data_IF_041631066098
#
_entry.id   IF_041631066098
#
_cell.length_a   1.000
_cell.length_b   1.000
_cell.length_c   1.000
_cell.angle_alpha   90.00
_cell.angle_beta   90.00
_cell.angle_gamma   90.00
#
_symmetry.space_group_name_H-M   'P 1'
#
loop_
_entity.id
_entity.type
_entity.pdbx_description
1 polymer ?
#
# COMPACT_ATOMS: atom_id res chain seq x y z
N UNK A 1 47.25 3.67 35.41
CA UNK A 1 45.94 3.39 35.24
C UNK A 1 45.96 3.05 33.60
N UNK A 2 45.54 2.15 33.09
CA UNK A 2 45.66 2.20 31.71
C UNK A 2 44.69 2.45 30.80
N UNK A 3 44.25 3.04 29.74
CA UNK A 3 42.87 3.95 29.26
C UNK A 3 42.30 2.23 28.64
N UNK A 4 40.78 1.98 28.68
CA UNK A 4 40.32 0.93 27.88
C UNK A 4 39.89 1.35 26.70
N UNK A 5 40.53 1.11 25.61
CA UNK A 5 39.82 1.57 24.20
C UNK A 5 39.17 0.47 23.76
N UNK A 6 38.37 1.22 22.95
CA UNK A 6 37.17 1.58 21.94
C UNK A 6 36.90 -0.02 21.18
N UNK A 7 37.58 -0.74 21.61
CA UNK A 7 36.82 -2.72 21.11
C UNK A 7 36.64 -3.54 21.90
N UNK A 8 36.55 -3.36 23.28
CA UNK A 8 36.03 -3.63 24.03
C UNK A 8 34.44 -4.06 24.85
N UNK A 9 33.48 -3.32 24.16
CA UNK A 9 32.29 -4.12 25.14
C UNK A 9 31.08 -4.36 23.87
N UNK A 10 30.81 -5.29 23.07
CA UNK A 10 29.58 -5.50 22.85
C UNK A 10 29.41 -7.01 23.77
N UNK A 11 28.49 -6.85 24.66
CA UNK A 11 28.21 -7.74 25.67
C UNK A 11 27.32 -7.42 27.16
N UNK A 12 26.19 -7.64 26.48
CA UNK A 12 24.67 -7.60 27.83
C UNK A 12 24.51 -6.36 28.34
N UNK A 13 22.53 -6.53 28.42
CA UNK A 13 22.22 -5.49 29.45
C UNK A 13 21.03 -4.59 28.78
N UNK A 14 20.08 -5.41 28.62
CA UNK A 14 18.15 -5.04 28.59
C UNK A 14 18.11 -4.30 30.00
N UNK A 15 18.46 -3.06 30.17
CA UNK A 15 17.80 -2.22 30.94
C UNK A 15 16.67 -0.94 30.85
N UNK A 16 15.48 -0.94 31.04
CA UNK A 16 14.58 0.34 30.49
C UNK A 16 14.71 1.40 31.38
N UNK A 17 14.55 2.65 30.60
CA UNK A 17 14.40 3.84 31.19
C UNK A 17 13.74 4.52 30.32
N UNK A 18 12.16 5.34 30.66
CA UNK A 18 11.54 6.04 29.83
C UNK A 18 12.57 7.38 29.83
N UNK A 19 12.20 7.87 28.67
CA UNK A 19 12.54 9.44 29.04
C UNK A 19 12.51 9.95 26.76
N UNK A 20 11.83 10.89 27.20
CA UNK A 20 10.74 11.52 26.03
C UNK A 20 11.97 11.70 24.76
N UNK A 21 12.15 11.47 23.59
CA UNK A 21 12.72 11.11 22.79
C UNK A 21 11.90 11.94 21.36
N UNK A 22 12.19 13.62 21.28
CA UNK A 22 11.65 14.51 20.31
C UNK A 22 11.61 13.56 18.54
N UNK A 23 10.46 14.01 17.63
CA UNK A 23 10.77 13.30 16.73
C UNK A 23 11.93 13.89 15.72
N UNK A 24 13.13 13.12 16.13
CA UNK A 24 14.15 13.06 14.97
C UNK A 24 13.57 12.03 14.13
N UNK A 25 13.17 12.30 13.03
CA UNK A 25 13.09 10.94 11.90
C UNK A 25 14.25 10.49 11.70
N UNK A 26 14.03 8.82 11.80
CA UNK A 26 14.57 8.00 11.89
C UNK A 26 15.06 8.28 9.84
N UNK A 27 16.29 8.88 9.99
CA UNK A 27 16.80 8.71 8.22
C UNK A 27 16.90 7.18 8.60
N UNK A 28 16.37 6.77 7.27
CA UNK A 28 17.57 5.24 7.03
C UNK A 28 18.60 5.15 7.43
N UNK A 29 18.76 4.22 8.22
CA UNK A 29 20.33 4.07 8.52
C UNK A 29 20.76 3.42 7.38
N UNK A 30 21.08 4.16 6.26
CA UNK A 30 22.05 3.88 5.15
C UNK A 30 23.13 2.70 5.62
N UNK A 31 23.20 1.60 6.03
CA UNK A 31 24.51 0.94 6.08
C UNK A 31 25.29 1.58 5.33
N UNK A 32 27.25 1.63 5.52
CA UNK A 32 27.61 2.58 4.52
C UNK A 32 28.28 1.24 3.99
N UNK A 33 27.40 0.88 2.73
CA UNK A 33 27.76 -0.03 1.96
C UNK A 33 29.25 0.02 1.25
N UNK A 34 29.82 -1.38 1.09
CA UNK A 34 31.60 -1.78 0.99
C UNK A 34 31.04 -0.79 -0.55
N UNK A 35 32.03 -0.25 -1.64
CA UNK A 35 32.34 0.61 -2.96
C UNK A 35 31.39 -0.33 -3.96
N UNK A 36 30.40 0.15 -4.16
CA UNK A 36 29.34 -0.34 -5.04
C UNK A 36 29.54 0.12 -6.11
N UNK A 37 29.28 -0.25 -7.71
CA UNK A 37 29.45 -0.12 -8.56
C UNK A 37 28.45 1.19 -9.07
N UNK A 38 27.48 0.46 -8.13
CA UNK A 38 25.97 1.69 -8.69
C UNK A 38 25.58 0.73 -9.36
N UNK A 39 25.64 -0.65 -10.03
CA UNK A 39 24.91 -1.34 -10.88
C UNK A 39 24.12 -2.85 -10.07
N UNK A 40 23.27 -3.20 -11.43
CA UNK A 40 22.96 -3.96 -10.85
C UNK A 40 23.38 -5.31 -10.55
N UNK A 41 24.78 -5.40 -10.87
CA UNK A 41 25.79 -6.04 -10.13
C UNK A 41 25.86 -6.38 -8.71
N UNK A 42 25.61 -5.25 -8.20
CA UNK A 42 25.92 -5.30 -6.73
C UNK A 42 24.55 -5.94 -5.68
N UNK A 43 23.72 -6.53 -6.58
CA UNK A 43 22.55 -7.16 -5.94
C UNK A 43 23.13 -8.05 -5.87
N UNK A 44 23.29 -8.76 -4.42
CA UNK A 44 23.21 -10.25 -4.30
C UNK A 44 22.40 -10.92 -3.63
N UNK A 45 20.92 -10.60 -3.01
CA UNK A 45 19.96 -11.15 -2.53
C UNK A 45 18.41 -10.12 -2.92
N UNK A 46 17.75 -11.05 -3.53
CA UNK A 46 16.18 -10.47 -3.75
C UNK A 46 15.12 -11.15 -2.51
N UNK A 47 15.19 -10.41 -2.03
CA UNK A 47 13.87 -10.70 -1.06
C UNK A 47 12.31 -10.29 -1.92
N UNK A 48 11.34 -11.39 -2.02
CA UNK A 48 10.29 -10.54 -2.65
C UNK A 48 9.17 -10.83 -1.31
N UNK A 49 8.84 -9.78 -0.90
CA UNK A 49 7.29 -9.89 0.02
C UNK A 49 5.97 -9.30 -1.07
N UNK A 50 5.50 -10.78 -1.51
CA UNK A 50 4.26 -10.49 -1.80
C UNK A 50 3.19 -10.29 -1.08
N UNK A 51 2.50 -8.65 -0.82
CA UNK A 51 1.30 -8.55 -0.17
C UNK A 51 -0.32 -8.93 -0.26
N UNK A 52 -1.25 -9.12 0.35
CA UNK A 52 -2.30 -9.48 -0.51
C UNK A 52 -3.92 -8.28 0.06
N UNK A 53 -4.37 -8.25 -1.07
CA UNK A 53 -5.80 -7.48 -1.56
C UNK A 53 -6.15 -6.04 -0.59
N UNK A 54 -4.94 -5.27 -1.22
CA UNK A 54 -4.53 -3.71 -1.20
C UNK A 54 -4.34 -3.05 -2.53
N UNK A 55 -5.04 -1.84 -2.89
CA UNK A 55 -4.53 -1.26 -4.36
C UNK A 55 -3.97 0.03 -4.01
N UNK A 56 -3.35 0.39 -4.79
CA UNK A 56 -2.57 1.44 -4.51
C UNK A 56 -2.87 2.56 -3.69
N UNK A 57 -4.38 3.03 -4.49
CA UNK A 57 -4.32 4.27 -4.15
C UNK A 57 -5.05 4.06 -2.71
N UNK A 58 -5.20 3.08 -2.45
CA UNK A 58 -6.10 2.69 -0.65
C UNK A 58 -4.63 2.78 0.34
N UNK A 59 -3.76 2.30 0.22
CA UNK A 59 -2.42 2.62 0.98
C UNK A 59 -1.51 4.00 0.87
N UNK A 60 -1.49 4.35 -0.65
CA UNK A 60 -0.65 5.72 -0.54
C UNK A 60 -1.02 6.27 -1.38
N UNK A 61 -2.55 6.83 -2.13
CA UNK A 61 -3.30 7.56 -2.57
C UNK A 61 -3.20 9.14 -2.55
N UNK A 62 -2.97 9.13 -0.96
CA UNK A 62 -2.36 10.68 -0.08
C UNK A 62 -1.03 10.41 0.03
N UNK A 63 -0.35 9.83 -0.58
CA UNK A 63 1.32 9.74 -0.80
C UNK A 63 1.55 11.46 -1.31
N UNK A 64 2.94 11.89 -0.59
CA UNK A 64 2.95 13.10 -1.72
C UNK A 64 4.18 12.81 -2.72
N UNK A 65 3.68 13.17 -4.26
CA UNK A 65 4.82 12.98 -5.04
C UNK A 65 4.42 11.69 -5.77
N UNK A 66 3.33 10.87 -5.45
CA UNK A 66 2.87 9.82 -6.56
C UNK A 66 1.48 10.40 -7.42
N UNK A 67 1.14 9.63 -8.36
CA UNK A 67 0.15 9.76 -9.16
C UNK A 67 -1.29 9.68 -8.17
N UNK A 68 -1.74 9.92 -7.09
CA UNK A 68 -2.75 9.74 -6.53
C UNK A 68 -4.12 10.69 -6.53
N UNK A 69 -4.66 10.57 -5.12
CA UNK A 69 -5.74 11.36 -5.28
C UNK A 69 -6.06 13.12 -6.03
N UNK A 70 -4.78 13.76 -6.28
CA UNK A 70 -4.74 15.24 -6.77
C UNK A 70 -4.18 15.04 -7.94
N UNK A 71 -4.27 13.66 -9.01
CA UNK A 71 -3.39 13.48 -10.05
C UNK A 71 -4.48 14.16 -11.14
N UNK A 72 -4.41 15.01 -11.98
CA UNK A 72 -5.10 16.13 -12.83
C UNK A 72 -4.73 15.11 -14.02
N UNK A 73 -4.11 14.16 -13.63
CA UNK A 73 -4.22 13.08 -15.29
C UNK A 73 -5.24 12.13 -15.40
N UNK A 74 -5.74 11.73 -14.64
CA UNK A 74 -6.48 10.40 -14.22
C UNK A 74 -7.62 10.60 -15.44
N UNK A 75 -8.17 9.83 -15.64
CA UNK A 75 -9.42 9.59 -16.27
C UNK A 75 -10.70 10.34 -16.35
N UNK A 76 -10.97 11.05 -17.01
CA UNK A 76 -12.03 12.46 -16.60
C UNK A 76 -13.18 11.41 -16.51
N UNK A 77 -14.17 11.71 -15.91
CA UNK A 77 -15.95 11.10 -15.49
C UNK A 77 -16.31 12.66 -16.07
N UNK A 78 -18.03 11.79 -16.74
CA UNK A 78 -18.81 13.08 -17.64
C UNK A 78 -19.20 14.26 -16.67
N UNK A 79 -19.17 15.47 -17.10
CA UNK A 79 -18.89 16.15 -15.97
C UNK A 79 -17.78 16.94 -15.57
N UNK A 80 -16.90 17.09 -16.52
CA UNK A 80 -15.28 17.29 -15.73
C UNK A 80 -14.72 16.85 -14.42
N UNK A 81 -15.15 15.45 -14.15
CA UNK A 81 -15.43 14.72 -12.82
C UNK A 81 -13.53 14.22 -12.91
N UNK A 82 -13.18 14.05 -11.22
CA UNK A 82 -11.90 13.30 -11.35
C UNK A 82 -12.83 11.68 -10.95
N UNK A 83 -11.67 10.94 -11.69
CA UNK A 83 -11.79 9.38 -11.21
C UNK A 83 -12.42 8.64 -10.33
N UNK A 84 -12.00 9.60 -9.11
CA UNK A 84 -11.79 9.62 -7.44
C UNK A 84 -13.38 9.65 -7.40
N UNK A 85 -14.51 10.48 -8.36
CA UNK A 85 -15.77 10.78 -7.77
C UNK A 85 -16.28 10.22 -8.05
N UNK A 86 -16.93 9.07 -7.75
CA UNK A 86 -17.67 7.64 -8.34
C UNK A 86 -19.42 7.53 -8.10
N UNK A 87 -19.66 7.33 -9.07
CA UNK A 87 -21.31 7.49 -8.95
C UNK A 87 -21.98 6.88 -7.75
N UNK A 88 -23.09 6.96 -7.10
CA UNK A 88 -23.41 6.49 -5.67
C UNK A 88 -24.88 6.35 -5.96
N UNK A 89 -25.82 5.63 -6.59
CA UNK A 89 -27.59 6.22 -6.80
C UNK A 89 -27.28 7.08 -7.63
N UNK A 90 -28.47 8.29 -6.52
CA UNK A 90 -28.30 9.85 -7.55
C UNK A 90 -27.35 10.57 -7.03
N UNK A 91 -26.59 10.40 -6.17
CA UNK A 91 -25.32 10.99 -5.46
C UNK A 91 -23.98 10.74 -5.88
N UNK A 92 -23.14 10.80 -5.25
CA UNK A 92 -21.19 10.60 -5.39
C UNK A 92 -20.84 10.20 -4.17
N UNK A 93 -19.52 9.28 -4.14
CA UNK A 93 -19.23 8.73 -3.31
C UNK A 93 -17.50 9.41 -3.58
N UNK A 94 -17.14 10.09 -2.60
CA UNK A 94 -15.55 10.57 -2.39
C UNK A 94 -14.80 9.79 -2.08
N UNK A 95 -13.25 9.38 -2.22
CA UNK A 95 -12.70 8.68 -1.21
C UNK A 95 -12.94 9.54 -0.10
N UNK A 96 -12.55 8.32 1.08
CA UNK A 96 -12.83 8.85 2.75
C UNK A 96 -11.51 7.79 3.54
N UNK A 97 -11.03 8.97 4.55
CA UNK A 97 -10.25 8.03 5.02
C UNK A 97 -11.17 6.70 6.11
N UNK A 98 -10.37 5.78 5.92
CA UNK A 98 -11.11 4.62 7.01
C UNK A 98 -10.99 4.95 8.88
N UNK A 99 -10.38 5.12 9.04
CA UNK A 99 -10.29 5.67 10.34
C UNK A 99 -11.64 6.76 11.15
N UNK A 100 -11.56 7.08 9.86
CA UNK A 100 -12.84 8.27 10.04
C UNK A 100 -14.06 7.81 10.64
N UNK A 101 -13.99 6.24 10.33
CA UNK A 101 -14.81 4.80 10.77
C UNK A 101 -15.08 5.33 12.38
N UNK A 102 -16.50 5.44 13.00
CA UNK A 102 -16.46 5.82 14.30
C UNK A 102 -15.80 4.39 15.07
N UNK A 103 -15.57 4.56 16.31
CA UNK A 103 -15.55 3.22 17.48
C UNK A 103 -16.69 2.63 17.22
N UNK A 104 -16.13 0.98 17.28
CA UNK A 104 -17.10 0.03 17.16
C UNK A 104 -16.58 -1.29 18.28
N UNK A 105 -17.21 -2.37 18.12
CA UNK A 105 -16.89 -3.01 19.24
C UNK A 105 -15.66 -3.70 19.99
N UNK A 106 -15.42 -2.39 20.70
CA UNK A 106 -13.95 -2.31 21.44
C UNK A 106 -13.17 -1.87 20.60
N UNK A 107 -13.28 -1.09 19.54
CA UNK A 107 -11.74 -1.14 18.45
C UNK A 107 -11.80 0.24 18.02
N UNK A 108 -11.02 1.05 17.72
CA UNK A 108 -10.25 2.44 17.59
C UNK A 108 -10.66 2.35 15.76
N UNK A 109 -11.25 3.35 15.35
CA UNK A 109 -11.04 3.67 13.98
C UNK A 109 -9.64 3.21 13.31
N UNK A 110 -8.47 3.24 13.49
CA UNK A 110 -7.18 3.12 13.31
C UNK A 110 -7.06 1.41 13.32
N UNK A 111 -7.78 0.82 14.29
CA UNK A 111 -7.62 -1.02 14.38
C UNK A 111 -8.52 -1.27 13.11
N UNK A 112 -9.92 -0.56 13.04
CA UNK A 112 -11.16 -0.78 12.60
C UNK A 112 -10.76 -0.49 10.86
N UNK A 113 -9.97 0.47 10.48
CA UNK A 113 -9.41 0.57 9.01
C UNK A 113 -8.78 -0.42 8.85
N UNK A 114 -7.55 -0.76 9.09
CA UNK A 114 -6.44 -1.92 9.23
C UNK A 114 -7.37 -3.49 9.15
N UNK A 115 -8.11 -3.63 10.06
CA UNK A 115 -8.65 -4.87 10.10
C UNK A 115 -10.37 -4.30 9.66
N UNK A 116 -10.58 -3.75 8.37
CA UNK A 116 -11.77 -3.31 7.78
C UNK A 116 -12.48 -4.37 6.91
N UNK A 117 -11.90 -5.84 6.81
CA UNK A 117 -12.34 -6.68 6.18
C UNK A 117 -12.21 -6.76 4.32
N UNK A 118 -12.56 -8.22 4.17
CA UNK A 118 -12.58 -8.14 2.88
C UNK A 118 -13.18 -7.39 2.02
N UNK A 119 -13.17 -6.94 0.76
CA UNK A 119 -14.18 -6.61 -0.17
C UNK A 119 -14.04 -7.56 -2.05
N UNK A 120 -15.56 -7.65 -2.57
CA UNK A 120 -15.14 -8.59 -3.31
C UNK A 120 -14.05 -8.37 -4.72
N UNK A 121 -13.41 -8.71 -4.72
CA UNK A 121 -12.18 -8.73 -5.68
C UNK A 121 -11.90 -9.89 -6.64
N UNK A 122 -12.88 -10.64 -7.13
CA UNK A 122 -13.41 -11.12 -7.82
C UNK A 122 -13.31 -10.89 -9.57
N UNK A 123 -12.95 -11.56 -10.72
CA UNK A 123 -12.78 -11.39 -11.96
C UNK A 123 -14.31 -10.40 -12.86
N UNK A 124 -15.36 -11.16 -11.74
CA UNK A 124 -16.43 -10.21 -12.07
C UNK A 124 -16.55 -8.84 -11.19
N UNK A 125 -16.36 -8.88 -9.83
CA UNK A 125 -16.51 -7.75 -9.41
C UNK A 125 -15.19 -6.74 -9.97
N UNK A 126 -14.65 -6.95 -10.52
CA UNK A 126 -13.32 -5.91 -10.51
C UNK A 126 -13.55 -5.57 -11.99
N UNK A 127 -13.84 -6.58 -12.57
CA UNK A 127 -14.32 -5.90 -14.51
C UNK A 127 -15.63 -5.15 -14.18
N UNK A 128 -16.68 -5.71 -13.13
CA UNK A 128 -17.26 -4.47 -13.77
C UNK A 128 -17.12 -3.16 -12.51
N UNK A 129 -16.53 -3.33 -11.54
CA UNK A 129 -15.89 -2.06 -11.49
C UNK A 129 -14.68 -0.86 -11.96
N UNK A 130 -14.09 -1.88 -13.26
CA UNK A 130 -13.64 -1.19 -14.76
C UNK A 130 -13.75 -0.66 -15.74
N UNK A 131 -15.50 -0.89 -15.76
CA UNK A 131 -16.51 -0.81 -17.01
C UNK A 131 -16.01 -0.63 -18.23
N UNK A 132 -15.10 -1.80 -18.43
CA UNK A 132 -14.57 -1.42 -19.82
C UNK A 132 -13.27 -0.31 -20.24
N UNK A 133 -12.74 -0.01 -18.87
CA UNK A 133 -12.17 1.21 -19.16
C UNK A 133 -12.89 2.66 -18.63
N UNK A 134 -13.95 2.93 -18.60
CA UNK A 134 -14.47 3.74 -18.02
C UNK A 134 -14.17 4.35 -16.51
N UNK A 135 -13.99 3.36 -15.32
CA UNK A 135 -13.49 3.71 -14.13
C UNK A 135 -14.52 4.72 -13.43
N UNK A 136 -15.92 4.06 -14.06
CA UNK A 136 -17.07 4.90 -12.93
C UNK A 136 -18.22 4.20 -12.16
N UNK A 137 -17.33 2.75 -12.20
CA UNK A 137 -18.32 1.80 -11.13
C UNK A 137 -17.73 1.03 -9.93
N UNK A 138 -16.81 1.68 -9.45
CA UNK A 138 -16.57 1.14 -8.20
C UNK A 138 -17.18 0.64 -7.05
N UNK A 139 -18.52 2.05 -6.83
CA UNK A 139 -19.22 1.56 -5.84
C UNK A 139 -20.24 0.52 -6.48
N UNK A 140 -20.84 0.55 -7.12
CA UNK A 140 -21.91 -0.55 -7.51
C UNK A 140 -21.03 -2.38 -8.27
N UNK A 141 -20.26 -1.98 -8.67
CA UNK A 141 -19.18 -3.22 -9.19
C UNK A 141 -18.52 -3.98 -8.08
N UNK A 142 -17.82 -3.28 -7.30
CA UNK A 142 -17.46 -3.82 -5.70
C UNK A 142 -18.74 -4.64 -4.58
N UNK A 143 -20.05 -3.31 -5.06
CA UNK A 143 -20.93 -3.23 -4.01
C UNK A 143 -20.96 -2.91 -3.17
N UNK A 144 -19.84 -2.19 -2.20
CA UNK A 144 -19.55 -1.38 -1.39
C UNK A 144 -18.73 -0.25 -1.23
N UNK A 145 -19.37 0.42 -0.81
CA UNK A 145 -18.61 2.06 -0.48
C UNK A 145 -17.35 2.31 -0.24
N UNK A 146 -16.56 1.06 0.93
CA UNK A 146 -15.86 1.17 1.21
C UNK A 146 -14.34 0.73 0.20
N UNK A 147 -15.05 0.53 -1.31
CA UNK A 147 -14.05 0.56 -1.95
C UNK A 147 -12.99 1.79 -2.12
N UNK A 148 -13.40 2.78 -1.96
CA UNK A 148 -12.89 4.00 -1.61
C UNK A 148 -12.56 4.41 -0.85
N UNK A 149 -12.71 3.63 0.49
CA UNK A 149 -11.84 3.95 1.58
C UNK A 149 -10.22 3.94 1.66
N UNK A 150 -9.84 4.50 2.33
CA UNK A 150 -8.32 4.95 1.60
C UNK A 150 -7.64 4.89 3.14
N UNK A 151 -6.23 4.65 3.59
CA UNK A 151 -5.43 4.99 4.61
C UNK A 151 -4.50 5.76 4.36
N UNK A 152 -4.27 6.40 5.17
CA UNK A 152 -2.85 7.80 5.16
C UNK A 152 -2.04 7.18 6.18
N UNK A 153 -0.75 8.03 6.57
CA UNK A 153 0.59 8.04 7.18
C UNK A 153 0.23 7.74 8.28
N UNK A 154 -1.00 8.02 9.27
CA UNK A 154 -1.32 7.99 10.78
C UNK A 154 -1.92 6.23 10.95
N UNK A 155 -2.36 5.79 9.56
CA UNK A 155 -2.93 4.76 9.72
C UNK A 155 -1.81 3.36 9.62
N UNK A 156 -0.79 3.99 8.60
CA UNK A 156 -0.08 2.93 8.51
C UNK A 156 1.49 3.36 8.29
N UNK A 157 2.19 3.72 9.27
CA UNK A 157 3.21 4.37 9.44
C UNK A 157 4.21 3.87 9.12
N UNK A 158 4.63 2.62 8.95
CA UNK A 158 5.48 1.71 8.70
C UNK A 158 5.62 1.87 7.29
N UNK A 159 4.19 1.79 6.71
CA UNK A 159 4.59 1.69 4.89
C UNK A 159 4.53 2.59 4.66
N UNK A 160 4.18 3.81 4.89
CA UNK A 160 4.49 4.91 4.55
C UNK A 160 6.17 5.73 4.92
N UNK A 161 7.01 4.90 6.28
CA UNK A 161 8.51 5.14 6.27
C UNK A 161 9.36 4.45 5.56
N UNK A 162 8.20 3.31 4.77
CA UNK A 162 9.34 2.61 3.88
C UNK A 162 9.21 3.36 2.86
N UNK A 163 8.30 4.07 2.06
CA UNK A 163 7.96 4.79 0.82
C UNK A 163 8.70 6.06 0.68
N UNK A 164 8.99 6.68 2.05
CA UNK A 164 9.72 8.01 2.29
C UNK A 164 11.35 7.68 1.97
N UNK A 165 11.65 6.37 2.35
CA UNK A 165 13.29 5.70 2.64
C UNK A 165 13.61 5.47 1.40
N UNK A 166 12.49 4.65 0.48
CA UNK A 166 13.16 3.77 -0.60
C UNK A 166 12.11 3.73 -1.89
N UNK A 167 12.72 3.72 -2.73
CA UNK A 167 11.65 3.60 -4.50
C UNK A 167 10.33 3.32 -4.31
N UNK A 168 9.22 3.73 -4.70
CA UNK A 168 7.86 3.55 -4.57
C UNK A 168 7.62 3.61 -6.14
N UNK A 169 6.86 2.37 -6.76
CA UNK A 169 6.49 2.27 -7.98
C UNK A 169 4.66 2.75 -8.17
N UNK A 170 4.66 4.27 -8.26
CA UNK A 170 3.28 4.41 -9.23
C UNK A 170 2.31 3.89 -9.84
N UNK A 171 3.16 3.20 -11.01
CA UNK A 171 2.36 2.54 -12.33
C UNK A 171 2.49 1.49 -12.08
N UNK A 172 2.81 0.34 -11.33
CA UNK A 172 2.43 -0.62 -10.89
C UNK A 172 1.46 -1.46 -10.57
N UNK A 173 0.88 -2.62 -11.76
CA UNK A 173 0.15 -2.92 -12.31
C UNK A 173 -0.13 -4.13 -11.40
N UNK A 174 -1.29 -4.77 -11.41
CA UNK A 174 -1.55 -6.20 -11.49
C UNK A 174 -1.48 -6.91 -12.70
N UNK A 175 -0.94 -8.06 -13.23
CA UNK A 175 -0.95 -8.76 -14.54
C UNK A 175 -2.25 -9.14 -14.92
N UNK A 176 -3.19 -9.60 -14.23
CA UNK A 176 -4.33 -9.70 -14.28
C UNK A 176 -5.43 -9.06 -13.29
N UNK A 177 -6.41 -8.56 -13.86
CA UNK A 177 -7.78 -8.12 -13.20
C UNK A 177 -8.41 -9.20 -12.93
N UNK A 178 -8.08 -9.67 -11.60
CA UNK A 178 -8.45 -11.12 -11.12
C UNK A 178 -7.81 -11.46 -9.89
N UNK A 179 -8.50 -12.59 -9.30
CA UNK A 179 -8.42 -12.60 -7.45
C UNK A 179 -7.09 -12.87 -7.66
N UNK A 180 -6.88 -13.45 -6.29
CA UNK A 180 -5.34 -13.60 -5.70
C UNK A 180 -4.28 -14.86 -6.42
N UNK A 181 -4.96 -15.70 -6.88
CA UNK A 181 -4.39 -16.49 -7.51
C UNK A 181 -3.61 -16.78 -8.74
N UNK A 182 -4.34 -16.64 -9.56
CA UNK A 182 -3.21 -15.73 -11.22
C UNK A 182 -2.28 -15.31 -10.97
N UNK A 183 -2.62 -13.92 -10.22
CA UNK A 183 -1.69 -13.06 -9.63
C UNK A 183 -0.37 -13.17 -8.83
N UNK A 184 -0.56 -14.56 -8.14
CA UNK A 184 0.35 -15.03 -7.69
C UNK A 184 1.15 -15.67 -8.76
N UNK A 185 0.33 -17.00 -9.37
CA UNK A 185 1.19 -17.41 -10.45
C UNK A 185 1.88 -16.56 -11.74
N UNK A 186 1.37 -15.42 -12.04
CA UNK A 186 2.43 -14.19 -12.83
C UNK A 186 3.37 -13.88 -11.94
N UNK A 187 3.67 -13.59 -10.92
CA UNK A 187 4.45 -13.09 -9.65
C UNK A 187 5.84 -14.08 -10.48
N UNK A 188 5.69 -15.35 -10.16
CA UNK A 188 6.66 -16.86 -10.23
C UNK A 188 6.94 -17.00 -11.49
N UNK A 189 6.09 -17.18 -12.50
CA UNK A 189 6.13 -17.35 -13.43
C UNK A 189 6.01 -16.80 -14.95
N UNK A 190 5.78 -15.39 -14.52
CA UNK A 190 4.78 -14.18 -16.40
C UNK A 190 4.56 -15.05 -16.39
N UNK A 191 3.20 -15.99 -15.85
CA UNK A 191 2.26 -16.04 -16.93
C UNK A 191 0.88 -17.14 -15.94
N UNK A 192 -0.20 -17.07 -16.72
CA UNK A 192 -0.97 -17.94 -16.23
C UNK A 192 -1.60 -19.02 -17.18
N UNK A 193 -1.81 -20.13 -16.34
CA UNK A 193 -2.36 -21.20 -17.37
C UNK A 193 -4.14 -20.87 -17.37
N UNK A 194 -5.21 -20.32 -18.48
CA UNK A 194 -6.32 -20.01 -17.94
C UNK A 194 -7.20 -21.49 -18.69
N UNK A 195 -6.39 -22.20 -18.96
CA UNK A 195 -6.85 -24.10 -19.14
C UNK A 195 -7.01 -24.54 -17.97
N UNK A 196 -6.41 -24.32 -16.93
CA UNK A 196 -5.97 -24.88 -15.60
C UNK A 196 -7.27 -24.72 -14.51
N UNK A 197 -7.96 -25.99 -13.78
CA UNK A 197 -9.05 -25.69 -13.41
C UNK A 197 -8.51 -26.11 -11.46
N UNK A 198 -7.20 -25.97 -11.45
CA UNK A 198 -7.12 -26.05 -10.34
C UNK A 198 -6.74 -24.75 -9.34
N UNK A 199 -7.40 -23.67 -9.32
CA UNK A 199 -7.59 -22.86 -8.19
C UNK A 199 -7.44 -22.84 -6.62
#
# INVERSE_FOLDING_TARGET
MRPISRRGFVGFGATVAAGVALGAGQRPAYAAGRAATGTVKDVRHVVILMQENRSFDHYFGRLKGVRGFDDRSGVPLPGDRSVFEQPNGTGRQYPWKLSATPAAGGKDGETLAQCSGDLPHSWTSQHAAWNKGRMDNWVAGVGNVRSLGYLDRTDIPFHYALADAYTVCDAYFSSALSATGPNRTYLWSGKVDAASYDG
#
